data_IF_960195815429
#
_entry.id   IF_960195815429
#
_cell.length_a   1.000
_cell.length_b   1.000
_cell.length_c   1.000
_cell.angle_alpha   90.00
_cell.angle_beta   90.00
_cell.angle_gamma   90.00
#
_symmetry.space_group_name_H-M   'P 1'
#
loop_
_entity.id
_entity.type
_entity.pdbx_description
1 polymer ?
#
# COMPACT_ATOMS: atom_id res chain seq x y z
N UNK A 1 0.13 -10.37 7.76
CA UNK A 1 1.50 -10.17 7.98
C UNK A 1 1.98 -9.36 8.78
N UNK A 2 2.50 -10.06 10.15
CA UNK A 2 2.94 -8.63 10.89
C UNK A 2 4.32 -8.81 10.95
N UNK A 3 5.12 -7.49 10.05
CA UNK A 3 6.34 -8.07 9.61
C UNK A 3 7.28 -7.41 11.44
N UNK A 4 7.96 -8.49 12.03
CA UNK A 4 8.75 -8.25 12.72
C UNK A 4 10.10 -7.24 12.21
N UNK A 5 9.98 -5.93 12.81
CA UNK A 5 10.67 -4.74 12.51
C UNK A 5 12.26 -5.25 12.91
N UNK A 6 12.70 -5.99 13.62
CA UNK A 6 13.87 -6.50 13.98
C UNK A 6 14.58 -7.58 12.98
N UNK A 7 14.34 -8.14 12.04
CA UNK A 7 14.47 -8.79 10.80
C UNK A 7 15.54 -8.21 9.72
N UNK A 8 17.17 -8.28 10.53
CA UNK A 8 17.99 -7.71 9.68
C UNK A 8 17.94 -8.48 8.05
N UNK A 9 17.31 -10.09 7.80
CA UNK A 9 17.55 -10.67 6.47
C UNK A 9 16.74 -10.28 5.21
N UNK A 10 15.57 -9.11 5.50
CA UNK A 10 14.90 -8.44 4.95
C UNK A 10 15.34 -8.00 3.93
N UNK A 11 15.93 -8.31 2.77
CA UNK A 11 16.68 -8.04 1.65
C UNK A 11 15.83 -6.26 1.05
N UNK A 12 17.02 -5.64 1.17
CA UNK A 12 15.85 -3.84 0.91
C UNK A 12 15.22 -3.87 -0.60
N UNK A 13 15.40 -4.64 -1.62
CA UNK A 13 14.65 -5.04 -2.67
C UNK A 13 13.11 -5.13 -2.29
N UNK A 14 13.27 -6.21 -1.60
CA UNK A 14 11.90 -6.99 -0.96
C UNK A 14 11.00 -5.20 -0.57
N UNK A 15 11.66 -4.53 0.29
CA UNK A 15 10.93 -3.60 1.01
C UNK A 15 10.34 -2.86 0.39
N UNK A 16 10.99 -2.37 -0.94
CA UNK A 16 10.95 -1.21 -2.16
C UNK A 16 9.96 -1.98 -2.60
N UNK A 17 9.95 -3.18 -3.07
CA UNK A 17 8.78 -3.91 -3.94
C UNK A 17 7.28 -3.89 -3.73
N UNK A 18 7.53 -4.15 -1.74
CA UNK A 18 6.25 -3.86 -0.77
C UNK A 18 5.47 -2.60 -0.84
N UNK A 19 6.56 -1.44 -0.64
CA UNK A 19 6.22 -0.23 -0.67
C UNK A 19 5.79 0.16 -1.71
N UNK A 20 6.23 0.10 -3.14
CA UNK A 20 5.84 0.33 -4.63
C UNK A 20 4.23 -0.35 -4.79
N UNK A 21 3.89 -1.56 -4.56
CA UNK A 21 2.44 -2.21 -4.49
C UNK A 21 1.47 -1.64 -3.47
N UNK A 22 2.13 -1.16 -2.56
CA UNK A 22 1.30 -0.36 -1.83
C UNK A 22 1.00 0.70 -2.24
N UNK A 23 2.00 1.67 -2.71
CA UNK A 23 1.30 2.88 -2.84
C UNK A 23 0.39 2.81 -4.43
N UNK A 24 0.83 1.74 -5.12
CA UNK A 24 -0.31 1.77 -6.79
C UNK A 24 -1.28 1.12 -6.52
N UNK A 25 -1.16 0.58 -5.32
CA UNK A 25 -3.12 -0.07 -4.72
C UNK A 25 -3.84 1.17 -4.10
N UNK A 26 -2.97 2.59 -3.51
CA UNK A 26 -4.18 3.47 -3.58
C UNK A 26 -4.02 4.52 -4.41
N UNK A 27 -2.78 4.76 -4.68
CA UNK A 27 -2.80 6.32 -5.61
C UNK A 27 -2.52 6.40 -7.14
N UNK A 28 -2.03 4.61 -7.53
CA UNK A 28 -2.24 4.46 -8.95
C UNK A 28 -1.09 4.83 -9.56
N UNK A 29 -0.08 5.19 -8.95
CA UNK A 29 0.95 5.81 -9.55
C UNK A 29 2.68 5.11 -9.15
N UNK A 30 3.31 5.04 -9.74
CA UNK A 30 4.44 4.37 -9.06
C UNK A 30 5.36 5.38 -8.09
N UNK A 31 5.91 5.07 -6.95
CA UNK A 31 6.63 5.72 -5.74
C UNK A 31 8.16 6.18 -6.44
N UNK A 32 9.17 6.99 -6.35
CA UNK A 32 10.20 7.17 -6.14
C UNK A 32 10.86 6.40 -5.19
N UNK A 33 11.37 5.87 -5.05
CA UNK A 33 12.07 4.86 -4.02
C UNK A 33 13.64 4.14 -4.75
N UNK A 34 14.36 4.60 -3.64
CA UNK A 34 15.81 4.09 -3.93
C UNK A 34 16.51 3.77 -2.05
N UNK A 35 16.79 2.40 -2.25
CA UNK A 35 17.72 2.09 -0.30
C UNK A 35 19.23 3.30 -0.63
N UNK A 36 19.66 3.45 -0.03
CA UNK A 36 20.59 4.39 0.40
C UNK A 36 21.74 3.60 0.82
N UNK A 37 21.91 3.24 1.78
CA UNK A 37 22.31 2.60 2.98
C UNK A 37 21.66 2.02 4.42
N UNK A 38 22.33 0.53 4.77
CA UNK A 38 21.67 -0.09 5.46
C UNK A 38 19.56 0.09 5.92
N UNK A 39 19.64 0.23 6.50
CA UNK A 39 17.95 0.74 7.10
C UNK A 39 17.31 1.83 6.53
N UNK A 40 18.44 2.76 5.44
CA UNK A 40 18.04 4.05 4.97
C UNK A 40 17.41 4.00 3.69
N UNK A 41 16.45 4.61 3.48
CA UNK A 41 15.62 4.63 2.15
C UNK A 41 15.24 6.06 1.83
N UNK A 42 15.47 6.38 0.66
CA UNK A 42 14.95 7.76 -0.30
C UNK A 42 13.36 7.25 -1.07
N UNK A 43 12.54 8.27 -0.39
CA UNK A 43 11.62 8.31 -1.08
C UNK A 43 11.12 9.19 -1.64
N UNK A 44 10.45 9.72 -2.76
CA UNK A 44 9.86 10.77 -3.40
C UNK A 44 11.08 12.16 -2.97
N UNK A 45 11.77 12.10 -2.59
CA UNK A 45 13.19 13.15 -1.90
C UNK A 45 13.52 12.95 -0.70
N UNK A 46 12.82 12.52 0.22
CA UNK A 46 12.99 12.40 1.36
C UNK A 46 13.53 10.96 1.96
N UNK A 47 14.63 11.29 3.07
CA UNK A 47 14.99 10.38 3.56
C UNK A 47 14.45 9.84 4.64
N UNK A 48 14.37 8.11 4.72
CA UNK A 48 13.12 7.80 5.52
C UNK A 48 13.77 6.52 5.93
N UNK A 49 13.66 6.22 7.68
CA UNK A 49 14.58 4.72 8.09
C UNK A 49 13.29 3.84 7.68
N UNK A 50 13.77 2.53 7.83
CA UNK A 50 13.26 1.83 7.40
C UNK A 50 11.76 1.32 8.32
N UNK A 51 12.29 1.57 9.45
CA UNK A 51 10.84 1.44 10.15
C UNK A 51 9.55 2.89 10.10
N UNK A 52 10.46 3.80 9.80
CA UNK A 52 9.50 4.88 9.06
C UNK A 52 8.21 4.25 7.94
N UNK A 53 9.06 3.52 7.28
CA UNK A 53 8.90 3.32 5.47
C UNK A 53 7.75 1.42 6.02
N UNK A 54 7.97 1.01 6.67
CA UNK A 54 7.05 -0.18 7.14
C UNK A 54 6.12 0.22 7.62
N UNK A 55 5.73 1.00 8.73
CA UNK A 55 4.13 1.78 9.01
C UNK A 55 3.93 2.50 8.31
N UNK A 56 4.38 3.43 7.12
CA UNK A 56 3.50 3.63 5.74
C UNK A 56 3.18 2.70 5.06
N UNK A 57 4.18 1.55 4.82
CA UNK A 57 3.51 0.41 4.30
C UNK A 57 2.17 -0.15 4.79
N UNK A 58 2.36 -0.29 5.88
CA UNK A 58 0.97 -1.12 6.78
C UNK A 58 -0.14 0.34 6.48
N UNK A 59 0.22 1.19 6.94
CA UNK A 59 -1.34 2.41 6.32
C UNK A 59 -1.80 2.69 5.30
N UNK A 60 -1.05 2.41 3.87
CA UNK A 60 -0.97 2.50 2.31
C UNK A 60 -1.68 1.17 2.54
N UNK A 61 -1.77 -0.08 2.71
CA UNK A 61 -2.40 -1.51 2.85
C UNK A 61 -3.53 -1.01 3.43
N UNK A 62 -4.03 -0.77 4.28
CA UNK A 62 -5.07 -0.41 5.24
C UNK A 62 -5.87 0.62 4.73
N UNK A 63 -5.37 1.64 3.74
CA UNK A 63 -6.36 2.86 2.81
C UNK A 63 -6.94 1.55 1.76
N UNK A 64 -5.94 1.25 0.83
CA UNK A 64 -6.24 0.27 -0.17
C UNK A 64 -7.57 -0.78 0.36
N UNK A 65 -7.40 -1.56 1.48
CA UNK A 65 -8.62 -2.27 1.71
C UNK A 65 -9.75 -1.66 2.19
N UNK A 66 -9.70 -0.05 2.67
CA UNK A 66 -10.47 0.70 2.92
C UNK A 66 -11.27 0.93 1.72
N UNK A 67 -10.71 1.64 0.44
CA UNK A 67 -11.22 1.75 -0.70
C UNK A 67 -11.75 0.72 -1.56
N UNK A 68 -11.28 -0.30 -1.29
CA UNK A 68 -11.89 -1.68 -1.59
C UNK A 68 -13.16 -2.18 -1.38
N UNK A 69 -13.28 -2.11 0.28
CA UNK A 69 -14.42 -2.26 0.67
C UNK A 69 -15.59 -1.35 0.23
N UNK A 70 -15.20 0.13 0.05
CA UNK A 70 -16.38 1.26 -0.48
C UNK A 70 -16.55 1.44 -1.91
N UNK A 71 -15.75 0.65 -2.52
CA UNK A 71 -15.96 0.34 -3.94
C UNK A 71 -16.98 -0.84 -3.86
N UNK A 72 -17.05 -1.70 -3.00
CA UNK A 72 -17.64 -3.20 -3.36
C UNK A 72 -18.84 -2.88 -2.51
N UNK A 73 -19.22 -2.01 -2.02
CA UNK A 73 -20.70 -1.98 -1.32
C UNK A 73 -21.26 -0.70 -2.53
N UNK A 74 -20.85 0.32 -3.44
CA UNK A 74 -21.65 0.89 -4.39
C UNK A 74 -21.28 -0.59 -5.08
N UNK A 75 -20.73 -1.10 -6.00
CA UNK A 75 -21.11 -2.41 -6.89
C UNK A 75 -22.24 -2.82 -6.49
N UNK A 76 -22.66 -3.09 -4.92
CA UNK A 76 -23.60 -3.81 -4.54
C UNK A 76 -25.17 -3.19 -4.54
N UNK A 77 -25.08 -1.83 -4.41
CA UNK A 77 -25.70 -0.84 -4.53
C UNK A 77 -26.62 -0.85 -5.98
N UNK A 78 -25.45 -0.62 -6.90
CA UNK A 78 -25.89 -0.43 -8.50
C UNK A 78 -26.72 -1.98 -8.66
N UNK A 79 -25.79 -2.60 -8.49
CA UNK A 79 -26.52 -4.27 -8.94
C UNK A 79 -28.14 -4.67 -7.99
N UNK A 80 -28.37 -3.94 -6.94
CA UNK A 80 -29.26 -3.95 -6.32
C UNK A 80 -30.39 -3.16 -7.71
N UNK A 81 -29.85 -1.89 -7.70
CA UNK A 81 -30.73 -0.76 -7.97
C UNK A 81 -31.14 -1.40 -9.80
N UNK A 82 -30.16 -1.87 -10.46
CA UNK A 82 -30.51 -2.57 -11.55
C UNK A 82 -31.36 -3.50 -12.10
N UNK A 83 -31.55 -4.60 -10.74
CA UNK A 83 -32.54 -5.61 -10.73
C UNK A 83 -34.12 -4.75 -10.17
N UNK A 84 -34.10 -3.95 -9.99
CA UNK A 84 -35.21 -3.42 -9.22
C UNK A 84 -35.73 -2.06 -10.51
N UNK A 85 -34.83 -1.96 -11.47
CA UNK A 85 -35.63 -1.16 -12.46
C UNK A 85 -35.41 -2.18 -14.14
N UNK A 86 -35.30 -2.89 -13.94
CA UNK A 86 -35.82 -4.74 -14.74
C UNK A 86 -37.33 -5.17 -14.13
N UNK A 87 -37.98 -4.76 -13.38
CA UNK A 87 -39.20 -4.60 -12.77
C UNK A 87 -40.26 -3.80 -13.28
#
# INVERSE_FOLDING_TARGET
>A
MTYTVNDATIKPKFVMENYRRAFQMVHRREPQIVHLFDDWYQVNGETVHRLTLFGEITRLRDLAQKHRLVNADRSVIQRLMAKLRSL
#
